data_IF_369422508210
#
_entry.id   IF_369422508210
#
_cell.length_a   1.000
_cell.length_b   1.000
_cell.length_c   1.000
_cell.angle_alpha   90.00
_cell.angle_beta   90.00
_cell.angle_gamma   90.00
#
_symmetry.space_group_name_H-M   'P 1'
#
loop_
_entity.id
_entity.type
_entity.pdbx_description
1 polymer ?
#
# COMPACT_ATOMS: atom_id res chain seq x y z
N UNK A 1 57.24 -6.58 40.88
CA UNK A 1 56.95 -6.83 39.15
C UNK A 1 55.95 -7.56 38.98
N UNK A 2 54.40 -7.19 38.10
CA UNK A 2 53.98 -7.80 37.52
C UNK A 2 53.17 -9.06 37.89
N UNK A 3 51.95 -8.35 38.66
CA UNK A 3 51.03 -9.65 38.64
C UNK A 3 49.48 -9.07 39.25
N UNK A 4 49.14 -7.64 38.43
CA UNK A 4 47.75 -7.20 39.12
C UNK A 4 47.51 -6.44 37.12
N UNK A 5 47.97 -6.64 36.37
CA UNK A 5 47.32 -6.30 35.26
C UNK A 5 46.63 -6.82 34.23
N UNK A 6 46.52 -7.72 34.55
CA UNK A 6 45.09 -9.03 33.59
C UNK A 6 43.78 -9.57 33.85
N UNK A 7 43.40 -8.81 34.68
CA UNK A 7 41.98 -9.63 35.29
C UNK A 7 40.89 -8.38 34.65
N UNK A 8 41.36 -7.35 34.07
CA UNK A 8 40.09 -6.31 34.26
C UNK A 8 39.94 -5.94 32.36
N UNK A 9 40.19 -6.86 31.26
CA UNK A 9 39.74 -6.05 30.29
C UNK A 9 38.92 -7.65 29.89
N UNK A 10 38.55 -8.32 30.17
CA UNK A 10 37.62 -9.83 30.17
C UNK A 10 36.35 -9.72 30.92
N UNK A 11 35.53 -8.28 30.77
CA UNK A 11 34.25 -8.15 31.89
C UNK A 11 33.73 -7.60 30.86
N UNK A 12 34.39 -5.93 30.08
CA UNK A 12 33.57 -5.02 29.15
C UNK A 12 33.36 -6.17 28.15
N UNK A 13 33.91 -7.00 27.58
CA UNK A 13 33.79 -7.93 26.17
C UNK A 13 32.42 -8.74 26.00
N UNK A 14 31.77 -9.23 27.50
CA UNK A 14 30.45 -9.66 27.62
C UNK A 14 28.95 -8.99 27.62
N UNK A 15 29.26 -7.38 27.79
CA UNK A 15 28.30 -6.62 27.48
C UNK A 15 27.59 -6.27 26.66
N UNK A 16 28.81 -6.24 25.15
CA UNK A 16 28.56 -5.45 23.95
C UNK A 16 28.19 -6.65 23.19
N UNK A 17 27.12 -7.65 23.66
CA UNK A 17 26.87 -8.47 22.37
C UNK A 17 25.14 -9.18 22.76
N UNK A 18 24.50 -8.10 23.90
CA UNK A 18 22.73 -7.78 23.43
C UNK A 18 23.21 -7.00 22.56
N UNK A 19 22.93 -7.29 21.28
CA UNK A 19 22.52 -6.37 20.05
C UNK A 19 21.07 -7.47 19.95
N UNK A 20 19.98 -6.36 20.66
CA UNK A 20 19.17 -6.71 20.97
C UNK A 20 18.50 -7.00 19.40
N UNK A 21 18.05 -8.29 19.07
CA UNK A 21 17.23 -8.62 18.00
C UNK A 21 15.89 -7.74 18.14
N UNK A 22 16.16 -6.98 17.46
CA UNK A 22 14.13 -6.17 17.78
C UNK A 22 13.81 -7.09 16.87
N UNK A 23 12.92 -8.23 17.40
CA UNK A 23 11.94 -9.02 16.68
C UNK A 23 11.08 -8.09 16.02
N UNK A 24 11.78 -7.76 14.34
CA UNK A 24 10.35 -7.96 13.56
C UNK A 24 9.24 -8.22 13.36
N UNK A 25 8.21 -8.19 14.29
CA UNK A 25 7.08 -8.90 14.59
C UNK A 25 6.16 -7.97 13.51
N UNK A 26 6.06 -8.78 12.17
CA UNK A 26 4.76 -8.41 11.30
C UNK A 26 3.94 -9.07 12.02
N UNK A 27 2.92 -7.87 12.24
CA UNK A 27 1.41 -8.58 12.81
C UNK A 27 0.30 -9.22 11.80
N UNK A 28 0.02 -10.44 11.47
CA UNK A 28 -1.12 -10.39 10.59
C UNK A 28 -2.43 -9.60 10.77
N UNK A 29 -2.65 -9.68 11.89
CA UNK A 29 -4.01 -8.62 12.33
C UNK A 29 -3.42 -7.53 11.86
N UNK A 30 -5.06 -7.14 10.68
CA UNK A 30 -4.98 -5.86 9.90
C UNK A 30 -5.52 -4.54 11.33
N UNK A 31 -4.91 -3.62 11.08
CA UNK A 31 -5.61 -2.49 11.69
C UNK A 31 -7.47 -1.98 11.11
N UNK A 32 -7.94 -1.62 11.85
CA UNK A 32 -9.37 -1.49 11.76
C UNK A 32 -9.72 -1.23 10.77
N UNK A 33 -10.92 -1.89 10.29
CA UNK A 33 -11.80 -1.59 8.86
C UNK A 33 -10.65 -1.56 7.80
N UNK A 34 -9.38 -2.16 7.66
CA UNK A 34 -8.34 -2.89 6.56
C UNK A 34 -8.91 -4.41 6.51
N UNK A 35 -9.07 -4.33 5.13
CA UNK A 35 -9.11 -5.88 4.87
C UNK A 35 -8.12 -5.96 3.46
N UNK A 36 -8.03 -7.10 3.15
CA UNK A 36 -7.38 -7.35 1.68
C UNK A 36 -8.07 -8.28 0.80
N UNK A 37 -8.25 -8.70 -0.35
CA UNK A 37 -8.66 -8.71 -1.36
C UNK A 37 -7.82 -9.08 -2.84
N UNK A 38 -8.14 -10.35 -3.06
CA UNK A 38 -7.17 -10.82 -4.58
C UNK A 38 -6.80 -12.44 -4.01
N UNK A 39 -5.98 -12.88 -4.51
CA UNK A 39 -5.52 -14.53 -4.67
C UNK A 39 -4.94 -14.92 -2.72
N UNK A 40 -5.99 -14.45 -2.26
CA UNK A 40 -5.17 -14.36 -0.74
C UNK A 40 -4.52 -15.71 -0.31
N UNK A 41 -4.40 -17.23 -1.26
CA UNK A 41 -3.77 -17.98 -0.70
C UNK A 41 -2.03 -17.57 -1.62
N UNK A 42 -1.72 -16.75 -2.23
CA UNK A 42 -0.66 -16.25 -2.90
C UNK A 42 0.22 -14.71 -2.38
N UNK A 43 -0.71 -13.88 -1.12
CA UNK A 43 0.21 -13.29 -0.57
C UNK A 43 0.07 -13.17 0.75
N UNK A 44 0.82 -12.51 1.75
CA UNK A 44 0.46 -12.35 2.85
C UNK A 44 0.36 -10.46 2.85
N UNK A 45 -0.85 -9.96 4.08
CA UNK A 45 -0.79 -8.97 4.48
C UNK A 45 -0.78 -8.59 6.02
N UNK A 46 -0.19 -7.24 6.09
CA UNK A 46 -0.05 -7.58 7.83
C UNK A 46 0.20 -6.16 8.04
N UNK A 47 0.81 -5.56 9.48
CA UNK A 47 1.81 -4.19 10.10
C UNK A 47 2.72 -4.93 10.33
N UNK A 48 3.76 -4.23 9.64
CA UNK A 48 5.01 -4.52 9.96
C UNK A 48 5.70 -2.89 10.95
N UNK A 49 5.50 -3.62 12.35
CA UNK A 49 5.79 -2.59 12.89
C UNK A 49 7.13 -1.63 13.23
N UNK A 50 8.55 -2.43 12.54
CA UNK A 50 9.73 -2.24 12.09
C UNK A 50 10.20 -0.99 11.57
N UNK A 51 9.35 -0.82 10.80
CA UNK A 51 9.33 0.67 9.55
C UNK A 51 8.77 1.60 10.23
N UNK A 52 9.35 2.65 10.69
CA UNK A 52 9.07 3.80 11.38
C UNK A 52 8.05 4.45 11.41
N UNK A 53 7.32 4.22 9.78
CA UNK A 53 6.36 5.00 8.99
C UNK A 53 5.35 4.09 8.57
N UNK A 54 4.45 3.43 8.69
CA UNK A 54 2.89 2.94 7.81
C UNK A 54 2.51 1.29 8.28
N UNK A 55 1.33 0.96 7.86
CA UNK A 55 0.99 -0.55 7.67
C UNK A 55 1.68 -0.98 6.71
N UNK A 56 1.53 -2.19 6.54
CA UNK A 56 2.39 -2.85 5.93
C UNK A 56 1.86 -4.35 5.01
N UNK A 57 2.59 -4.07 3.55
CA UNK A 57 2.14 -5.50 2.92
C UNK A 57 3.65 -6.42 2.85
N UNK A 58 3.57 -7.11 3.47
CA UNK A 58 4.88 -8.28 3.36
C UNK A 58 4.14 -9.25 2.40
N UNK A 59 4.75 -10.04 1.38
CA UNK A 59 4.29 -10.61 0.69
C UNK A 59 4.93 -12.44 0.27
N UNK A 60 4.38 -13.20 -0.31
CA UNK A 60 4.66 -14.58 -0.63
C UNK A 60 4.74 -15.01 -2.09
N UNK A 61 4.31 -14.64 -3.09
CA UNK A 61 4.40 -15.07 -4.14
C UNK A 61 3.27 -14.10 -5.95
N UNK A 62 3.63 -14.49 -6.62
CA UNK A 62 3.71 -14.45 -8.29
C UNK A 62 2.08 -13.43 -8.17
N UNK A 63 1.43 -13.57 -7.24
CA UNK A 63 -0.65 -12.86 -7.57
C UNK A 63 -0.80 -11.48 -7.07
N UNK A 64 -1.65 -11.14 -8.06
CA UNK A 64 -2.58 -10.15 -7.15
C UNK A 64 -2.98 -10.30 -6.17
N UNK A 65 -2.35 -9.08 -5.15
CA UNK A 65 -3.03 -8.72 -3.64
C UNK A 65 -3.20 -7.44 -3.42
N UNK A 66 -4.08 -6.81 -3.01
CA UNK A 66 -4.21 -5.53 -2.17
C UNK A 66 -4.74 -5.37 -0.85
N UNK A 67 -4.54 -4.64 -0.11
CA UNK A 67 -4.88 -3.75 1.33
C UNK A 67 -5.44 -2.91 1.44
N UNK A 68 -6.51 -2.95 1.72
CA UNK A 68 -7.61 -1.73 0.86
C UNK A 68 -8.87 -1.39 2.58
N UNK A 69 -9.49 -0.27 2.18
CA UNK A 69 -10.43 0.55 2.88
C UNK A 69 -11.62 0.61 1.83
N UNK A 70 -12.62 0.92 2.52
CA UNK A 70 -13.67 1.40 1.77
C UNK A 70 -14.87 2.02 2.78
N UNK A 71 -15.04 3.08 2.50
CA UNK A 71 -16.23 4.25 3.18
C UNK A 71 -17.21 4.81 2.13
N UNK A 72 -18.32 4.88 2.91
CA UNK A 72 -19.35 5.94 2.33
C UNK A 72 -18.82 7.76 2.58
N UNK A 73 -18.54 8.13 1.16
CA UNK A 73 -17.79 9.53 1.27
C UNK A 73 -18.86 10.58 1.71
N UNK A 74 -19.48 10.70 2.38
CA UNK A 74 -20.54 11.76 2.73
C UNK A 74 -19.99 13.32 2.78
N UNK A 75 -18.53 13.55 3.19
CA UNK A 75 -18.20 14.77 3.00
C UNK A 75 -17.63 15.21 1.21
N UNK A 76 -17.23 13.95 0.46
CA UNK A 76 -16.93 14.05 -0.59
C UNK A 76 -17.50 14.32 -1.81
N UNK A 77 -18.95 14.04 -1.77
CA UNK A 77 -19.80 14.26 -2.92
C UNK A 77 -20.18 15.13 -3.28
N UNK A 78 -20.26 15.14 -4.65
CA UNK A 78 -19.70 15.84 -5.68
C UNK A 78 -18.91 17.04 -6.00
N UNK A 79 -17.45 16.55 -5.18
CA UNK A 79 -16.11 17.21 -5.16
C UNK A 79 -14.99 16.17 -6.10
N UNK A 80 -14.04 17.05 -6.46
CA UNK A 80 -12.79 16.67 -7.03
C UNK A 80 -11.89 16.33 -5.57
N UNK A 81 -11.54 14.87 -5.54
CA UNK A 81 -10.84 14.38 -4.51
C UNK A 81 -9.76 13.96 -4.56
N UNK A 82 -8.63 14.50 -3.79
CA UNK A 82 -6.72 14.08 -3.88
C UNK A 82 -6.60 13.05 -2.83
N UNK A 83 -6.32 11.75 -3.18
CA UNK A 83 -5.80 10.61 -2.50
C UNK A 83 -4.37 10.72 -2.23
N UNK A 84 -3.43 10.82 -1.16
CA UNK A 84 -2.00 10.93 -0.99
C UNK A 84 -1.90 9.70 -0.77
N UNK A 85 -0.47 8.99 -0.58
CA UNK A 85 -0.37 8.00 0.09
C UNK A 85 1.82 8.00 -0.08
N UNK A 86 2.45 7.55 0.85
CA UNK A 86 3.90 7.32 0.71
C UNK A 86 3.85 6.24 0.54
N UNK A 87 4.34 5.78 -0.39
CA UNK A 87 4.62 4.15 -1.16
C UNK A 87 6.57 3.91 -0.98
N UNK A 88 6.42 2.61 -0.37
CA UNK A 88 7.93 2.04 -0.72
C UNK A 88 7.51 0.57 -1.12
N UNK A 89 8.19 0.06 -1.99
CA UNK A 89 8.83 -1.37 -2.29
C UNK A 89 10.25 -1.93 -2.53
N UNK A 90 10.33 -3.15 -2.66
CA UNK A 90 10.94 -3.86 -2.33
C UNK A 90 11.17 -5.38 -3.16
N UNK A 91 12.04 -5.25 -4.42
CA UNK A 91 12.36 -5.92 -5.51
C UNK A 91 11.01 -6.72 -6.43
N UNK A 92 9.96 -5.96 -6.08
CA UNK A 92 8.83 -5.26 -7.28
C UNK A 92 9.09 -6.38 -8.34
N UNK A 93 8.99 -7.08 -8.64
CA UNK A 93 8.92 -7.85 -10.82
C UNK A 93 7.82 -7.45 -11.66
N UNK A 94 6.41 -7.28 -11.11
CA UNK A 94 5.50 -6.76 -11.48
C UNK A 94 5.29 -5.24 -11.89
N UNK A 95 4.41 -4.35 -11.24
CA UNK A 95 4.29 -4.00 -10.24
C UNK A 95 3.63 -3.42 -9.05
N UNK A 96 3.47 -2.53 -8.18
CA UNK A 96 2.73 -2.23 -7.01
C UNK A 96 2.12 -0.78 -7.75
N UNK A 97 0.98 -0.02 -6.25
CA UNK A 97 0.57 0.71 -6.77
C UNK A 97 -0.42 1.34 -5.77
N UNK A 98 -0.30 2.49 -5.41
CA UNK A 98 -1.84 3.28 -4.81
C UNK A 98 -2.90 2.90 -5.64
N UNK A 99 -3.86 2.67 -5.35
CA UNK A 99 -5.60 2.82 -6.01
C UNK A 99 -6.09 3.41 -5.05
N UNK A 100 -7.37 3.91 -6.03
CA UNK A 100 -8.66 4.90 -5.81
C UNK A 100 -9.87 4.36 -6.24
N UNK A 101 -10.95 4.29 -6.04
CA UNK A 101 -12.21 3.80 -6.83
C UNK A 101 -13.33 4.20 -6.28
N UNK A 102 -14.02 4.66 -7.27
CA UNK A 102 -15.64 5.42 -7.29
C UNK A 102 -16.43 4.15 -7.41
N UNK A 103 -17.39 3.94 -6.49
CA UNK A 103 -18.67 3.32 -7.31
C UNK A 103 -19.90 3.88 -7.06
N UNK A 104 -20.34 3.94 -8.17
CA UNK A 104 -21.83 4.65 -8.06
C UNK A 104 -22.55 2.99 -7.89
N UNK A 105 -24.05 3.63 -8.43
CA UNK A 105 -25.41 2.63 -8.84
C UNK A 105 -24.89 2.13 -9.87
N UNK A 106 -24.28 3.09 -11.04
CA UNK A 106 -24.66 2.84 -12.43
C UNK A 106 -23.13 2.68 -12.84
N UNK A 107 -21.98 2.92 -12.48
CA UNK A 107 -20.64 2.84 -12.75
C UNK A 107 -19.62 2.96 -11.16
N UNK A 108 -18.23 2.52 -12.15
CA UNK A 108 -17.02 2.19 -11.37
C UNK A 108 -15.82 2.83 -12.26
N UNK A 109 -15.21 3.71 -11.41
CA UNK A 109 -14.49 4.65 -11.68
C UNK A 109 -12.98 4.08 -11.00
N UNK A 110 -12.13 3.77 -11.53
CA UNK A 110 -10.91 3.58 -11.25
C UNK A 110 -9.86 4.13 -11.27
N UNK A 111 -8.88 4.36 -10.11
CA UNK A 111 -7.63 4.88 -11.00
C UNK A 111 -6.45 3.97 -9.95
N UNK A 112 -5.88 3.13 -10.75
CA UNK A 112 -4.84 2.02 -9.75
C UNK A 112 -3.30 2.09 -10.04
N UNK A 113 -3.08 3.51 -10.69
CA UNK A 113 -1.51 3.68 -11.00
C UNK A 113 -0.87 2.68 -12.09
N UNK A 114 -1.69 1.80 -12.68
CA UNK A 114 -1.06 0.76 -13.83
C UNK A 114 -0.11 1.62 -14.92
N UNK A 115 -0.63 2.60 -15.35
CA UNK A 115 0.30 3.56 -16.12
C UNK A 115 1.70 4.63 -15.63
N UNK A 116 1.31 4.29 -14.30
CA UNK A 116 2.22 5.21 -13.64
C UNK A 116 3.02 4.36 -12.50
N UNK A 117 3.40 3.07 -12.81
CA UNK A 117 3.64 1.88 -11.31
C UNK A 117 4.89 2.17 -10.69
N UNK A 118 4.88 1.85 -9.46
CA UNK A 118 6.11 1.38 -8.76
C UNK A 118 6.56 0.00 -9.00
N UNK A 119 8.06 0.07 -9.97
CA UNK A 119 8.76 -1.17 -10.22
C UNK A 119 9.95 -1.48 -9.32
N UNK A 120 10.54 -2.44 -9.01
CA UNK A 120 11.87 -2.67 -8.65
C UNK A 120 11.45 -2.55 -6.69
N UNK A 121 13.17 -2.11 -6.41
CA UNK A 121 13.00 -1.26 -5.10
C UNK A 121 13.44 0.03 -5.11
N UNK A 122 12.06 0.93 -4.46
CA UNK A 122 11.94 2.24 -4.04
C UNK A 122 12.02 2.37 -2.73
N UNK A 123 13.13 3.22 -2.26
CA UNK A 123 12.23 4.10 -1.22
C UNK A 123 11.43 4.77 -0.84
N UNK A 124 10.58 5.07 -0.07
CA UNK A 124 9.29 5.84 0.49
C UNK A 124 8.86 7.28 -0.29
N UNK A 125 7.87 7.04 -1.37
CA UNK A 125 7.85 8.06 -2.71
C UNK A 125 6.32 8.44 -2.39
N UNK A 126 6.18 9.53 -2.43
CA UNK A 126 4.91 10.36 -2.67
C UNK A 126 4.26 9.88 -3.57
N UNK A 127 3.19 9.25 -3.48
CA UNK A 127 2.14 8.98 -4.27
C UNK A 127 0.54 9.97 -4.34
N UNK A 128 -0.18 10.33 -5.61
CA UNK A 128 -1.32 10.87 -5.28
C UNK A 128 -2.55 10.04 -6.71
N UNK A 129 -3.59 10.13 -6.05
CA UNK A 129 -4.67 9.90 -7.15
C UNK A 129 -5.94 11.22 -7.23
N UNK A 130 -6.34 11.59 -8.20
CA UNK A 130 -7.17 12.57 -7.86
C UNK A 130 -8.30 11.98 -8.74
N UNK A 131 -9.05 11.85 -8.60
CA UNK A 131 -10.71 11.84 -9.13
C UNK A 131 -12.17 12.67 -8.73
N UNK A 132 -13.24 12.32 -9.67
CA UNK A 132 -14.38 13.17 -9.13
C UNK A 132 -15.36 12.01 -8.46
N UNK A 133 -15.65 12.82 -7.32
CA UNK A 133 -16.56 11.62 -6.21
C UNK A 133 -18.07 12.17 -6.54
N UNK A 134 -18.59 11.83 -7.56
CA UNK A 134 -20.16 11.98 -8.25
C UNK A 134 -21.24 12.03 -6.86
N UNK A 135 -22.09 12.98 -6.84
CA UNK A 135 -23.01 12.90 -5.94
C UNK A 135 -24.26 11.39 -5.36
N UNK A 136 -24.40 10.53 -6.60
CA UNK A 136 -24.95 9.42 -6.54
C UNK A 136 -24.11 8.45 -5.78
N UNK A 137 -22.47 8.53 -5.46
CA UNK A 137 -21.15 7.34 -4.31
C UNK A 137 -22.31 7.08 -3.79
N UNK A 138 -22.09 5.46 -3.71
CA UNK A 138 -22.68 4.79 -2.71
C UNK A 138 -20.96 3.91 -1.90
N UNK A 139 -20.18 4.54 -2.75
CA UNK A 139 -18.97 3.97 -1.59
C UNK A 139 -17.39 3.96 -2.73
N UNK A 140 -16.36 4.88 -2.12
CA UNK A 140 -15.03 5.09 -2.24
C UNK A 140 -14.06 4.27 -1.47
N UNK A 141 -13.66 3.30 -2.22
CA UNK A 141 -12.81 2.07 -1.68
C UNK A 141 -11.59 2.56 -2.22
N UNK A 142 -10.24 2.02 -1.35
CA UNK A 142 -8.96 2.49 -1.72
C UNK A 142 -7.68 1.30 -0.94
N UNK A 143 -6.51 1.75 -1.15
CA UNK A 143 -5.64 0.92 -1.13
C UNK A 143 -4.16 0.81 -1.65
N UNK A 144 -3.24 -0.17 -1.28
CA UNK A 144 -1.80 -0.49 -2.22
C UNK A 144 -2.71 -1.70 -2.65
N UNK A 145 -1.99 -2.16 -3.57
CA UNK A 145 -1.77 -3.53 -4.83
C UNK A 145 -0.32 -3.95 -4.96
N UNK A 146 0.10 -4.59 -4.78
CA UNK A 146 1.18 -5.48 -5.50
C UNK A 146 0.73 -6.61 -6.58
N UNK A 147 1.22 -7.23 -7.77
CA UNK A 147 1.29 -7.90 -9.09
C UNK A 147 2.46 -8.08 -9.19
N UNK A 148 2.92 -9.57 -9.54
CA UNK A 148 4.21 -10.27 -9.67
C UNK A 148 5.35 -9.92 -8.65
N UNK A 149 6.16 -11.02 -8.06
CA UNK A 149 6.78 -11.01 -7.39
C UNK A 149 7.42 -9.74 -6.26
N UNK A 150 7.72 -10.14 -5.26
CA UNK A 150 8.34 -7.79 -4.26
C UNK A 150 7.34 -8.03 -3.13
N UNK A 151 7.58 -6.85 -2.69
CA UNK A 151 6.59 -6.06 -1.31
C UNK A 151 6.66 -4.62 -2.02
N UNK A 152 5.80 -4.57 -0.90
CA UNK A 152 5.04 -2.94 -0.97
C UNK A 152 4.75 -2.63 -0.02
N UNK A 153 5.46 -1.31 0.89
CA UNK A 153 4.61 -0.84 2.24
C UNK A 153 4.27 0.29 1.62
N UNK A 154 3.19 0.99 2.78
CA UNK A 154 2.60 2.08 2.59
C UNK A 154 1.84 2.73 3.93
N UNK A 155 2.14 4.20 3.65
CA UNK A 155 1.48 5.41 5.18
C UNK A 155 1.13 6.09 4.43
N UNK A 156 0.14 6.83 5.75
CA UNK A 156 -0.20 8.25 6.03
C UNK A 156 -1.06 8.39 4.51
N UNK A 157 -2.30 7.25 4.03
CA UNK A 157 -3.31 8.19 3.45
C UNK A 157 -4.23 9.38 3.98
N UNK A 158 -4.14 9.89 3.13
CA UNK A 158 -4.80 11.09 3.39
C UNK A 158 -5.45 11.72 1.86
N UNK A 159 -7.05 12.12 2.58
CA UNK A 159 -7.76 12.94 1.26
C UNK A 159 -8.17 14.34 2.00
N UNK A 160 -7.85 14.94 0.46
CA UNK A 160 -8.05 15.91 0.14
C UNK A 160 -8.99 16.59 -0.73
N UNK A 161 -10.21 17.94 -0.61
CA UNK A 161 -10.42 18.10 -1.69
C UNK A 161 -9.83 19.36 -2.89
N UNK A 162 -10.11 19.18 -3.87
CA UNK A 162 -9.16 19.87 -4.99
C UNK A 162 -10.29 20.37 -6.21
N UNK A 163 -9.69 21.57 -6.17
CA UNK A 163 -9.99 22.54 -7.43
C UNK A 163 -10.36 21.83 -8.60
N UNK A 164 -11.43 21.87 -9.40
CA UNK A 164 -12.11 21.47 -10.62
C UNK A 164 -10.78 21.82 -11.46
N UNK A 165 -9.46 22.98 -11.36
CA UNK A 165 -8.68 23.05 -12.18
C UNK A 165 -7.62 21.69 -12.34
N UNK A 166 -7.16 20.93 -11.24
CA UNK A 166 -6.61 19.75 -10.94
C UNK A 166 -6.88 19.00 -12.28
N UNK A 167 -5.36 18.54 -12.85
CA UNK A 167 -6.42 17.44 -13.69
C UNK A 167 -6.76 16.21 -13.12
N UNK A 168 -7.72 15.29 -13.45
CA UNK A 168 -7.70 13.80 -13.20
C UNK A 168 -6.45 13.16 -13.39
N UNK A 169 -6.37 12.43 -12.84
CA UNK A 169 -5.32 11.50 -12.97
C UNK A 169 -5.55 9.77 -13.08
N UNK A 170 -6.83 9.94 -13.41
CA UNK A 170 -7.70 8.57 -13.76
C UNK A 170 -7.20 8.18 -15.46
N UNK A 171 -6.96 7.02 -15.74
CA UNK A 171 -6.84 6.24 -16.94
C UNK A 171 -7.66 5.44 -17.10
N UNK A 172 -8.91 6.60 -17.17
CA UNK A 172 -10.47 6.52 -18.11
C UNK A 172 -11.17 4.85 -18.66
N UNK A 173 -10.90 4.51 -17.27
CA UNK A 173 -11.82 3.26 -16.76
C UNK A 173 -12.94 3.46 -16.08
N UNK A 174 -13.61 3.94 -16.66
CA UNK A 174 -15.09 3.94 -16.40
C UNK A 174 -16.08 3.01 -16.66
N UNK A 175 -15.76 1.69 -15.71
CA UNK A 175 -16.71 0.63 -16.11
C UNK A 175 -18.46 0.41 -15.53
N UNK A 176 -19.37 0.53 -16.64
CA UNK A 176 -20.76 -0.28 -15.94
C UNK A 176 -20.72 -1.52 -15.05
N UNK A 177 -21.82 -1.38 -14.51
CA UNK A 177 -21.92 -2.19 -13.22
C UNK A 177 -22.84 -3.70 -13.84
N UNK A 178 -22.60 -4.06 -15.20
CA UNK A 178 -23.42 -4.68 -15.84
C UNK A 178 -22.27 -5.88 -15.94
N UNK A 179 -21.86 -6.47 -14.86
CA UNK A 179 -21.55 -8.14 -15.02
C UNK A 179 -20.00 -8.17 -15.04
N UNK A 180 -19.07 -7.23 -15.60
CA UNK A 180 -17.80 -7.49 -15.48
C UNK A 180 -17.48 -7.28 -14.40
N UNK A 181 -16.76 -8.11 -13.32
CA UNK A 181 -15.63 -7.82 -12.46
C UNK A 181 -14.45 -7.58 -12.87
N UNK A 182 -13.68 -6.73 -12.03
CA UNK A 182 -12.79 -6.48 -12.84
C UNK A 182 -11.54 -7.29 -12.57
N UNK A 183 -11.29 -8.15 -13.61
CA UNK A 183 -9.73 -8.95 -14.02
C UNK A 183 -8.54 -8.06 -13.36
N UNK A 184 -7.70 -8.15 -12.39
CA UNK A 184 -6.37 -7.33 -12.40
C UNK A 184 -6.21 -6.85 -13.80
N UNK A 185 -6.15 -6.03 -14.52
CA UNK A 185 -5.23 -5.53 -15.54
C UNK A 185 -3.58 -6.30 -15.19
N UNK A 186 -3.63 -7.51 -16.08
CA UNK A 186 -2.32 -8.43 -16.27
C UNK A 186 -1.76 -7.85 -17.28
N UNK A 187 -0.51 -7.01 -17.35
CA UNK A 187 0.12 -6.92 -18.55
C UNK A 187 0.40 -8.18 -19.20
N UNK A 188 -0.27 -8.83 -20.84
CA UNK A 188 -0.14 -9.33 -21.70
C UNK A 188 1.38 -9.02 -22.11
N UNK A 189 2.75 -10.14 -21.70
CA UNK A 189 3.85 -10.00 -22.25
C UNK A 189 3.67 -10.08 -23.41
N UNK A 190 3.95 -9.37 -24.27
CA UNK A 190 4.68 -9.15 -25.91
C UNK A 190 6.23 -9.73 -25.83
#
# INVERSE_FOLDING_TARGET
>A
MANHFLYLTSYILVFLFLISSVSTEVSYTLPDRWYSAGDEQYYIVGVDSSIFYGNTIRRLSNFFGTMMQNFFPQDFLGKRVRLTSFVKSNNVTGWAGMWMRVDTNKTQTLNNMYYRPITGTVDWKKCESILDVPNDTVSLSFGVLVHGDGEAWFNQFEFNTVDESQVLTTNYSVYPINGTTYSGQTRSSN
#
